data_IF_046869102968
#
_entry.id   IF_046869102968
#
_cell.length_a   1.000
_cell.length_b   1.000
_cell.length_c   1.000
_cell.angle_alpha   90.00
_cell.angle_beta   90.00
_cell.angle_gamma   90.00
#
_symmetry.space_group_name_H-M   'P 1'
#
loop_
_entity.id
_entity.type
_entity.pdbx_description
1 polymer ?
#
# COMPACT_ATOMS: atom_id res chain seq x y z
N UNK A 1 40.33 57.35 2.30
CA UNK A 1 39.15 57.70 1.76
C UNK A 1 39.47 55.83 1.00
N UNK A 2 38.73 54.87 1.80
CA UNK A 2 38.43 53.41 0.92
C UNK A 2 37.24 53.25 0.43
N UNK A 3 37.35 53.46 -0.64
CA UNK A 3 36.65 52.52 -1.54
C UNK A 3 35.92 51.34 -1.31
N UNK A 4 34.94 51.17 -0.53
CA UNK A 4 33.82 49.80 0.00
C UNK A 4 33.03 49.73 -1.07
N UNK A 5 33.66 48.61 -2.23
CA UNK A 5 32.92 48.08 -3.47
C UNK A 5 31.58 47.17 -2.90
N UNK A 6 31.03 47.54 -2.36
CA UNK A 6 29.75 46.65 -2.63
C UNK A 6 29.50 45.60 -3.48
N UNK A 7 29.70 44.43 -2.34
CA UNK A 7 29.65 43.20 -2.78
C UNK A 7 27.98 43.03 -3.79
N UNK A 8 27.72 43.15 -4.91
CA UNK A 8 26.47 42.68 -6.07
C UNK A 8 26.30 41.14 -5.98
N UNK A 9 25.59 41.45 -4.85
CA UNK A 9 24.79 39.77 -4.49
C UNK A 9 24.62 38.89 -6.00
N UNK A 10 25.54 37.88 -6.16
CA UNK A 10 25.36 36.88 -7.44
C UNK A 10 24.08 35.81 -7.38
N UNK A 11 23.51 36.36 -6.28
CA UNK A 11 22.43 34.92 -6.17
C UNK A 11 21.24 35.24 -6.43
N UNK A 12 20.40 36.30 -7.29
CA UNK A 12 19.08 36.45 -7.36
C UNK A 12 18.77 35.76 -9.00
N UNK A 13 18.40 34.66 -9.17
CA UNK A 13 18.58 34.16 -10.54
C UNK A 13 17.62 35.42 -11.15
N UNK A 14 18.31 35.79 -12.41
CA UNK A 14 17.07 36.40 -12.99
C UNK A 14 15.94 35.91 -13.50
N UNK A 15 15.06 35.76 -13.16
CA UNK A 15 13.72 34.93 -14.35
C UNK A 15 13.70 35.75 -14.72
N UNK A 16 14.07 35.43 -16.27
CA UNK A 16 13.87 35.24 -17.46
C UNK A 16 12.07 35.21 -17.57
N UNK A 17 11.79 35.97 -17.83
CA UNK A 17 10.28 36.57 -18.34
C UNK A 17 9.82 36.08 -19.44
N UNK A 18 10.13 34.58 -19.86
CA UNK A 18 9.94 33.99 -21.19
C UNK A 18 8.22 34.01 -21.37
N UNK A 19 7.99 34.57 -22.52
CA UNK A 19 6.22 34.52 -22.70
C UNK A 19 5.99 32.62 -22.67
N UNK A 20 6.49 32.17 -21.64
CA UNK A 20 5.43 30.91 -22.28
C UNK A 20 3.78 30.99 -22.09
N UNK A 21 3.37 30.61 -23.48
CA UNK A 21 2.06 30.14 -23.15
C UNK A 21 1.93 29.78 -21.93
N UNK A 22 1.02 29.86 -21.31
CA UNK A 22 0.76 29.44 -20.07
C UNK A 22 -0.44 28.71 -20.45
N UNK A 23 -0.20 27.33 -20.63
CA UNK A 23 -1.10 26.04 -21.57
C UNK A 23 -1.59 25.44 -19.89
N UNK A 24 -2.65 25.62 -19.51
CA UNK A 24 -3.26 25.58 -18.24
C UNK A 24 -3.32 23.84 -18.08
N UNK A 25 -2.63 23.32 -17.52
CA UNK A 25 -2.31 21.69 -17.30
C UNK A 25 -2.95 20.61 -16.97
N UNK A 26 -4.67 21.24 -16.04
CA UNK A 26 -5.76 20.90 -15.73
C UNK A 26 -6.73 20.95 -17.45
N UNK A 27 -6.55 22.13 -18.00
CA UNK A 27 -6.96 21.85 -19.45
C UNK A 27 -7.44 20.84 -20.24
N UNK A 28 -5.71 20.78 -20.40
CA UNK A 28 -5.19 19.87 -21.34
C UNK A 28 -5.47 18.51 -21.10
N UNK A 29 -5.76 17.94 -19.49
CA UNK A 29 -5.71 16.82 -18.78
C UNK A 29 -7.44 16.40 -18.56
N UNK A 30 -7.98 17.52 -18.71
CA UNK A 30 -9.81 17.09 -18.70
C UNK A 30 -10.31 16.72 -20.44
N UNK A 31 -9.46 17.07 -21.21
CA UNK A 31 -9.05 17.25 -22.66
C UNK A 31 -8.59 15.31 -23.07
N UNK A 32 -7.34 15.04 -22.74
CA UNK A 32 -7.03 14.02 -22.81
C UNK A 32 -7.45 12.79 -21.94
N UNK A 33 -8.15 13.14 -20.75
CA UNK A 33 -9.11 12.17 -20.71
C UNK A 33 -10.81 11.78 -20.85
N UNK A 34 -11.00 13.12 -21.49
CA UNK A 34 -12.46 13.14 -23.05
C UNK A 34 -12.32 11.79 -23.90
N UNK A 35 -11.06 12.20 -24.64
CA UNK A 35 -10.70 11.52 -25.65
C UNK A 35 -10.03 9.79 -25.23
N UNK A 36 -9.29 10.08 -24.14
CA UNK A 36 -9.14 8.66 -23.99
C UNK A 36 -9.91 7.82 -23.69
N UNK A 37 -11.01 8.11 -22.86
CA UNK A 37 -12.33 7.60 -22.47
C UNK A 37 -13.18 7.40 -24.31
N UNK A 38 -13.28 8.03 -25.21
CA UNK A 38 -13.82 8.09 -26.44
C UNK A 38 -12.94 6.92 -27.02
N UNK A 39 -11.60 7.03 -27.49
CA UNK A 39 -10.57 6.20 -27.75
C UNK A 39 -10.83 4.64 -27.28
N UNK A 40 -10.95 4.45 -26.06
CA UNK A 40 -11.20 2.99 -25.68
C UNK A 40 -12.08 2.36 -25.58
N UNK A 41 -13.51 3.18 -26.23
CA UNK A 41 -14.47 2.54 -26.62
C UNK A 41 -14.81 2.14 -27.42
N UNK A 42 -15.53 0.75 -27.98
CA UNK A 42 -15.67 0.00 -29.50
C UNK A 42 -16.69 0.77 -30.43
N UNK A 43 -17.22 1.90 -30.05
CA UNK A 43 -17.94 3.31 -30.67
C UNK A 43 -17.10 3.47 -31.04
N UNK A 44 -15.56 4.06 -30.83
CA UNK A 44 -14.83 4.94 -32.05
C UNK A 44 -14.25 3.89 -33.70
N UNK A 45 -14.10 3.00 -33.31
CA UNK A 45 -13.91 1.78 -34.40
C UNK A 45 -15.25 1.93 -34.89
N UNK A 46 -16.42 1.51 -34.50
CA UNK A 46 -17.95 1.44 -35.78
C UNK A 46 -17.84 3.00 -36.22
N UNK A 47 -18.20 3.88 -35.36
CA UNK A 47 -17.84 5.14 -36.44
C UNK A 47 -16.92 5.38 -37.41
N UNK A 48 -15.84 5.43 -36.97
CA UNK A 48 -13.99 5.01 -38.44
C UNK A 48 -15.08 4.50 -39.26
N UNK A 49 -15.14 2.88 -39.03
CA UNK A 49 -15.62 2.45 -39.89
C UNK A 49 -16.77 2.49 -40.95
N UNK A 50 -17.54 3.98 -40.42
CA UNK A 50 -19.11 3.90 -41.36
C UNK A 50 -18.62 5.42 -41.71
N UNK A 51 -17.59 6.15 -41.02
CA UNK A 51 -17.18 7.18 -42.52
C UNK A 51 -16.22 6.55 -43.64
N UNK A 52 -15.75 5.33 -43.30
CA UNK A 52 -14.88 4.71 -44.50
C UNK A 52 -15.65 4.07 -45.32
N UNK A 53 -16.68 3.38 -45.25
CA UNK A 53 -17.84 2.79 -46.06
C UNK A 53 -18.33 4.07 -46.63
N UNK A 54 -19.04 4.83 -46.01
CA UNK A 54 -19.66 6.24 -46.50
C UNK A 54 -18.85 6.86 -47.02
N UNK A 55 -17.57 6.96 -47.24
CA UNK A 55 -16.37 7.84 -48.53
C UNK A 55 -16.66 7.11 -49.30
N UNK A 56 -16.40 5.49 -49.12
CA UNK A 56 -16.60 5.17 -50.26
C UNK A 56 -17.72 4.80 -51.23
N UNK A 57 -18.67 4.85 -50.68
CA UNK A 57 -20.21 4.97 -51.20
C UNK A 57 -20.22 5.97 -51.79
N UNK A 58 -19.79 6.98 -51.20
CA UNK A 58 -20.04 8.42 -51.54
C UNK A 58 -18.87 8.51 -53.43
N UNK A 59 -18.04 8.22 -53.13
CA UNK A 59 -17.02 8.00 -54.16
C UNK A 59 -17.17 7.33 -55.47
N UNK A 60 -18.11 5.87 -54.95
CA UNK A 60 -18.53 5.05 -56.18
C UNK A 60 -19.77 5.84 -56.87
N UNK A 61 -20.86 6.68 -55.99
CA UNK A 61 -21.82 7.06 -56.67
C UNK A 61 -21.96 8.36 -57.32
N UNK A 62 -20.68 8.93 -56.70
CA UNK A 62 -19.91 10.33 -57.39
C UNK A 62 -19.13 9.86 -58.42
N UNK A 63 -18.88 9.09 -59.14
CA UNK A 63 -18.41 8.97 -60.62
C UNK A 63 -18.59 9.65 -61.45
N UNK A 64 -19.55 10.26 -61.84
CA UNK A 64 -19.73 11.46 -62.80
C UNK A 64 -18.88 12.59 -62.42
N UNK A 65 -18.27 12.92 -61.10
CA UNK A 65 -17.92 13.89 -61.18
C UNK A 65 -15.91 13.29 -61.13
N UNK A 66 -15.80 12.10 -60.99
CA UNK A 66 -14.32 11.81 -60.92
C UNK A 66 -13.76 12.77 -59.34
N UNK A 67 -13.98 12.71 -58.44
CA UNK A 67 -13.76 13.63 -57.26
C UNK A 67 -12.60 12.92 -56.84
N UNK A 68 -12.81 11.47 -56.69
CA UNK A 68 -11.08 11.02 -56.15
C UNK A 68 -11.06 9.17 -56.93
N UNK A 69 -10.47 9.55 -58.35
CA UNK A 69 -10.44 7.81 -58.90
C UNK A 69 -9.80 6.74 -58.12
N UNK A 70 -10.06 5.35 -58.50
CA UNK A 70 -9.14 4.71 -58.67
C UNK A 70 -7.61 4.76 -58.43
N UNK A 71 -6.58 4.81 -57.56
CA UNK A 71 -6.77 4.03 -56.15
C UNK A 71 -6.80 4.81 -54.86
N UNK A 72 -8.04 5.88 -55.18
CA UNK A 72 -8.70 6.78 -53.76
C UNK A 72 -7.40 7.38 -53.08
N UNK A 73 -6.61 8.09 -53.59
CA UNK A 73 -5.44 8.92 -53.26
C UNK A 73 -5.86 9.71 -52.28
N UNK A 74 -6.65 10.35 -52.50
CA UNK A 74 -7.14 11.24 -50.65
C UNK A 74 -7.57 10.68 -49.69
N UNK A 75 -8.11 9.92 -50.05
CA UNK A 75 -8.09 8.92 -48.75
C UNK A 75 -6.72 8.07 -48.00
N UNK A 76 -6.24 7.47 -49.44
CA UNK A 76 -5.01 7.46 -48.72
C UNK A 76 -4.30 7.95 -48.21
N UNK A 77 -4.03 9.43 -48.68
CA UNK A 77 -3.57 10.56 -48.03
C UNK A 77 -4.04 10.95 -46.57
N UNK A 78 -4.95 11.01 -46.32
CA UNK A 78 -6.16 11.49 -45.11
C UNK A 78 -5.64 10.34 -44.36
N UNK A 79 -5.37 9.18 -44.29
CA UNK A 79 -5.14 7.86 -43.37
C UNK A 79 -3.63 8.23 -43.31
N UNK A 80 -3.16 8.38 -44.39
CA UNK A 80 -1.40 8.87 -43.74
C UNK A 80 -0.77 10.05 -42.66
N UNK A 81 -1.93 10.89 -43.41
CA UNK A 81 -1.77 12.33 -42.04
C UNK A 81 -2.00 11.84 -40.74
N UNK A 82 -4.00 11.18 -40.91
CA UNK A 82 -4.24 10.40 -39.82
C UNK A 82 -3.36 9.56 -38.55
N UNK A 83 -2.71 8.95 -39.25
CA UNK A 83 -1.48 8.28 -38.53
C UNK A 83 -0.31 9.04 -38.33
N UNK A 84 0.03 9.67 -39.30
CA UNK A 84 1.63 10.46 -38.65
C UNK A 84 1.23 11.53 -37.31
N UNK A 85 -0.36 12.01 -37.30
CA UNK A 85 -0.47 12.59 -35.98
C UNK A 85 -1.08 12.36 -34.73
N UNK A 86 -1.34 10.75 -34.98
CA UNK A 86 -1.52 9.75 -34.21
C UNK A 86 -0.50 9.68 -33.05
N UNK A 87 0.84 9.45 -33.98
CA UNK A 87 1.64 8.92 -32.95
C UNK A 87 2.49 10.01 -32.04
N UNK A 88 2.14 11.05 -32.22
CA UNK A 88 2.86 12.21 -31.55
C UNK A 88 1.66 12.38 -30.03
N UNK A 89 0.52 12.36 -30.21
CA UNK A 89 -0.53 12.56 -29.58
C UNK A 89 -0.68 10.81 -28.76
N UNK A 90 -0.55 10.02 -29.06
CA UNK A 90 -0.53 9.07 -28.28
C UNK A 90 1.03 8.99 -27.50
N UNK A 91 1.75 9.43 -27.89
CA UNK A 91 3.27 9.75 -26.93
C UNK A 91 2.76 10.60 -26.20
N UNK A 92 2.33 11.58 -26.25
CA UNK A 92 1.69 11.92 -24.85
C UNK A 92 0.82 11.93 -23.90
N UNK A 93 -0.25 10.83 -24.64
CA UNK A 93 -1.18 10.44 -23.90
C UNK A 93 -0.71 9.12 -22.96
N UNK A 94 0.36 8.66 -23.39
CA UNK A 94 1.28 7.57 -22.60
C UNK A 94 2.23 8.07 -21.40
N UNK A 95 3.14 9.22 -21.88
CA UNK A 95 3.80 10.24 -21.03
C UNK A 95 3.14 10.63 -19.82
N UNK A 96 1.83 11.01 -20.38
CA UNK A 96 0.57 11.19 -18.90
C UNK A 96 0.26 9.81 -18.16
N UNK A 97 -0.33 8.98 -18.55
CA UNK A 97 -0.13 8.05 -18.18
C UNK A 97 0.54 7.28 -17.27
N UNK A 98 1.62 7.20 -17.34
CA UNK A 98 3.09 6.53 -17.24
C UNK A 98 3.68 7.25 -16.02
N UNK A 99 3.29 8.57 -15.70
CA UNK A 99 3.38 9.82 -15.00
C UNK A 99 2.38 9.37 -13.83
N UNK A 100 1.40 9.06 -14.14
CA UNK A 100 0.46 8.74 -13.50
C UNK A 100 0.77 7.78 -12.76
N UNK A 101 0.80 6.63 -12.81
CA UNK A 101 1.23 5.15 -13.26
C UNK A 101 2.21 5.19 -12.09
N UNK A 102 3.25 5.89 -12.24
CA UNK A 102 4.90 6.32 -11.29
C UNK A 102 4.15 6.21 -10.24
N UNK A 103 3.59 8.06 -9.98
CA UNK A 103 2.78 8.24 -8.45
C UNK A 103 2.39 7.71 -8.06
N UNK A 104 1.44 6.65 -8.49
CA UNK A 104 0.47 5.85 -7.98
C UNK A 104 1.42 5.14 -7.27
N UNK A 105 2.16 3.87 -8.17
CA UNK A 105 3.07 3.23 -7.74
C UNK A 105 4.15 3.26 -6.42
N UNK A 106 4.50 4.61 -6.61
CA UNK A 106 5.55 5.21 -5.18
C UNK A 106 4.76 5.40 -4.36
N UNK A 107 3.43 5.29 -4.08
CA UNK A 107 2.30 5.80 -3.02
C UNK A 107 2.09 4.33 -2.47
N UNK A 108 2.15 3.48 -3.69
CA UNK A 108 1.88 2.44 -2.91
C UNK A 108 3.30 1.40 -1.97
N UNK A 109 4.66 1.95 -2.87
CA UNK A 109 5.36 1.48 -2.11
C UNK A 109 6.00 1.89 -0.59
N UNK A 110 5.16 3.20 -0.50
CA UNK A 110 5.07 4.24 0.88
C UNK A 110 4.56 3.38 1.46
N UNK A 111 3.16 2.98 1.38
CA UNK A 111 1.97 2.57 2.11
C UNK A 111 2.65 0.75 2.38
N UNK A 112 2.96 0.39 1.45
CA UNK A 112 3.92 -1.22 1.83
C UNK A 112 4.66 -1.13 3.06
N UNK A 113 5.42 0.24 3.11
CA UNK A 113 6.93 0.75 3.53
C UNK A 113 6.17 0.31 5.10
N UNK A 114 5.42 1.74 5.64
CA UNK A 114 4.40 1.91 6.46
C UNK A 114 3.57 1.07 7.04
N UNK A 115 3.01 0.27 6.15
CA UNK A 115 2.35 -1.36 7.02
C UNK A 115 3.07 -2.08 7.78
N UNK A 116 4.18 -2.51 6.70
CA UNK A 116 5.64 -3.21 7.15
C UNK A 116 6.50 -3.32 8.71
N UNK A 117 6.72 -1.63 8.76
CA UNK A 117 6.65 -1.00 9.68
C UNK A 117 5.75 -1.30 11.06
N UNK A 118 5.01 -0.50 11.08
CA UNK A 118 3.56 -1.20 11.63
C UNK A 118 3.90 -2.66 11.81
N UNK A 119 3.86 -3.39 11.34
CA UNK A 119 3.64 -5.03 11.41
C UNK A 119 4.53 -5.68 12.55
N UNK A 120 5.94 -4.89 12.11
CA UNK A 120 7.08 -5.01 13.25
C UNK A 120 7.09 -4.47 14.50
N UNK A 121 6.52 -3.48 14.08
CA UNK A 121 6.36 -2.65 15.43
C UNK A 121 5.67 -3.38 16.58
N UNK A 122 4.19 -3.89 16.14
CA UNK A 122 3.22 -4.43 16.60
C UNK A 122 3.23 -5.97 17.12
N UNK A 123 4.71 -6.80 16.00
CA UNK A 123 5.29 -8.07 17.04
C UNK A 123 6.28 -7.96 17.71
N UNK A 124 6.89 -7.03 17.89
CA UNK A 124 8.18 -6.76 18.80
C UNK A 124 7.28 -6.38 20.24
N UNK A 125 6.27 -5.30 19.95
CA UNK A 125 5.38 -5.29 21.16
C UNK A 125 4.23 -6.31 21.86
N UNK A 126 4.03 -7.37 21.21
CA UNK A 126 3.19 -8.52 21.32
C UNK A 126 4.60 -9.55 22.20
N UNK A 127 5.80 -9.45 21.29
CA UNK A 127 6.55 -10.46 22.27
C UNK A 127 7.24 -10.20 23.05
N UNK A 128 7.09 -8.37 23.57
CA UNK A 128 7.67 -8.05 25.01
C UNK A 128 6.33 -8.37 25.86
N UNK A 129 5.02 -8.40 25.68
CA UNK A 129 3.97 -8.56 26.65
C UNK A 129 4.29 -9.88 26.85
N UNK A 130 4.44 -10.63 26.15
CA UNK A 130 4.52 -12.57 26.04
C UNK A 130 5.42 -12.18 26.89
N UNK A 131 6.33 -11.84 26.96
CA UNK A 131 7.50 -12.39 28.25
C UNK A 131 7.01 -11.66 29.61
N UNK A 132 6.36 -10.40 28.92
CA UNK A 132 6.13 -9.88 30.74
C UNK A 132 4.92 -10.95 31.32
N UNK A 133 3.74 -11.44 30.61
CA UNK A 133 3.05 -12.51 31.22
C UNK A 133 3.61 -13.73 31.80
N UNK A 134 4.56 -14.19 31.08
CA UNK A 134 5.70 -15.21 31.08
C UNK A 134 6.06 -14.95 32.59
N UNK A 135 6.51 -14.22 32.83
CA UNK A 135 6.91 -13.55 34.46
C UNK A 135 6.08 -13.35 35.27
N UNK A 136 4.94 -13.23 34.78
CA UNK A 136 4.01 -13.16 35.90
C UNK A 136 2.95 -14.31 35.97
N UNK A 137 3.17 -15.15 35.42
CA UNK A 137 3.26 -16.61 35.30
C UNK A 137 3.82 -17.44 36.64
N UNK A 138 4.75 -17.02 36.71
CA UNK A 138 6.08 -17.83 37.39
C UNK A 138 5.83 -16.95 38.80
N UNK A 139 5.48 -15.99 38.75
CA UNK A 139 5.22 -15.03 40.66
C UNK A 139 4.10 -15.99 40.76
N UNK A 140 3.28 -16.58 39.71
CA UNK A 140 1.82 -16.90 40.42
C UNK A 140 2.29 -18.46 41.27
N UNK A 141 3.03 -19.20 40.40
CA UNK A 141 3.20 -20.50 40.66
C UNK A 141 4.16 -20.58 41.85
N UNK A 142 5.04 -19.80 41.80
CA UNK A 142 5.97 -19.38 43.30
C UNK A 142 5.23 -19.28 44.60
N UNK A 143 3.84 -17.83 44.27
CA UNK A 143 3.49 -17.45 45.39
C UNK A 143 2.01 -18.77 45.74
N UNK A 144 1.66 -20.11 44.61
CA UNK A 144 0.99 -21.42 45.35
C UNK A 144 2.15 -22.01 45.91
N UNK A 145 3.10 -22.76 45.18
CA UNK A 145 4.28 -23.40 45.91
C UNK A 145 4.28 -23.17 47.39
N UNK A 146 4.98 -21.79 47.74
CA UNK A 146 5.30 -20.64 49.05
C UNK A 146 3.89 -21.24 50.10
N UNK A 147 2.87 -20.36 49.33
CA UNK A 147 1.09 -21.15 50.10
C UNK A 147 0.99 -22.74 50.33
N UNK A 148 1.05 -23.45 49.76
CA UNK A 148 1.31 -25.29 49.98
C UNK A 148 2.10 -25.52 51.07
N UNK A 149 3.73 -24.73 51.06
CA UNK A 149 4.49 -25.36 51.86
C UNK A 149 4.14 -24.51 53.02
N UNK A 150 3.85 -23.48 53.26
CA UNK A 150 2.85 -23.11 54.61
C UNK A 150 1.81 -23.90 55.08
N UNK A 151 1.09 -24.56 54.08
CA UNK A 151 0.32 -25.18 54.53
C UNK A 151 0.50 -26.86 55.07
N UNK A 152 1.47 -26.89 54.49
CA UNK A 152 1.93 -28.57 55.14
C UNK A 152 2.74 -28.18 56.11
N UNK A 153 3.33 -27.53 56.33
CA UNK A 153 4.38 -27.11 57.83
C UNK A 153 3.27 -26.70 58.35
N UNK A 154 1.72 -26.06 58.46
CA UNK A 154 1.04 -26.28 59.67
C UNK A 154 0.06 -27.41 59.99
N UNK A 155 0.01 -28.36 59.10
CA UNK A 155 -0.52 -29.53 59.09
C UNK A 155 0.57 -30.71 59.90
N UNK A 156 1.64 -30.45 59.60
CA UNK A 156 2.73 -31.36 60.63
C UNK A 156 2.84 -31.11 61.78
N UNK A 157 2.68 -29.72 62.21
CA UNK A 157 2.52 -28.90 63.14
C UNK A 157 1.11 -29.50 64.04
N UNK A 158 -0.03 -29.67 63.22
CA UNK A 158 -1.24 -30.10 64.20
C UNK A 158 -0.94 -31.79 64.10
N UNK A 159 -0.52 -32.11 63.62
CA UNK A 159 -0.59 -33.95 64.04
C UNK A 159 0.36 -34.01 64.89
N UNK A 160 1.98 -33.47 65.29
CA UNK A 160 2.22 -33.28 66.48
C UNK A 160 1.59 -32.93 67.54
N UNK A 161 0.49 -31.81 67.48
CA UNK A 161 -0.24 -31.28 68.80
C UNK A 161 -1.38 -32.49 69.13
N UNK A 162 -2.00 -33.42 67.93
CA UNK A 162 -2.53 -34.55 67.70
C UNK A 162 -2.16 -35.88 68.51
N UNK A 163 -0.54 -35.79 68.52
CA UNK A 163 -0.19 -36.86 68.91
C UNK A 163 0.20 -36.73 70.70
N UNK A 164 -0.12 -36.73 71.36
CA UNK A 164 -0.54 -36.57 72.70
C UNK A 164 -1.46 -37.36 73.81
N UNK A 165 -2.01 -39.06 73.19
CA UNK A 165 -2.48 -39.72 73.94
C UNK A 165 -3.05 -40.92 73.72
N UNK A 166 -2.31 -41.94 73.65
CA UNK A 166 -2.12 -43.45 73.36
C UNK A 166 -0.92 -44.26 73.05
N UNK A 167 0.03 -44.43 74.31
CA UNK A 167 0.47 -46.00 74.70
C UNK A 167 1.19 -45.92 75.22
N UNK A 168 0.35 -45.77 76.57
CA UNK A 168 0.70 -46.60 78.06
C UNK A 168 -0.51 -46.36 78.89
N UNK A 169 -0.88 -48.06 79.06
CA UNK A 169 -0.94 -48.67 79.85
C UNK A 169 -1.70 -50.54 79.67
N UNK A 170 -0.71 -51.19 80.71
CA UNK A 170 -0.79 -52.68 79.75
C UNK A 170 0.51 -53.23 80.85
N UNK A 171 0.51 -52.76 82.43
CA UNK A 171 0.34 -53.43 83.62
C UNK A 171 -0.14 -54.47 84.13
N UNK A 172 0.24 -55.62 84.48
CA UNK A 172 -0.21 -56.37 85.58
C UNK A 172 -1.30 -57.53 85.11
N UNK A 173 -1.04 -58.92 85.23
CA UNK A 173 -1.83 -60.07 84.88
C UNK A 173 -0.71 -61.04 84.99
N UNK A 174 -0.25 -61.78 86.76
CA UNK A 174 -1.06 -62.53 87.14
C UNK A 174 -0.21 -64.22 87.49
N UNK A 175 0.71 -64.19 88.01
CA UNK A 175 0.91 -65.98 88.58
C UNK A 175 1.03 -66.99 88.21
N UNK A 176 1.61 -67.85 88.58
CA UNK A 176 1.32 -69.54 88.68
C UNK A 176 2.52 -70.34 87.36
N UNK A 177 3.41 -71.14 87.61
CA UNK A 177 3.45 -72.04 89.05
C UNK A 177 4.49 -73.00 88.24
N UNK A 178 5.56 -73.69 89.14
CA UNK A 178 6.17 -74.78 88.52
C UNK A 178 7.38 -74.52 88.21
#
# INVERSE_FOLDING_TARGET
MSKTSARARLYTPRTSRTLAPRVDPEAVGQVTESVARFFGTGRYLLLQTVVVVAWIALNVFAVGLRWDPYPFILLNLAFSTQAAYAAPLILLAQNRQENRDRVALEEDRRRAAQTKADTEYLARELAALRLAIGEVAKTRDYLRHELESLRSLLEDRQADISEPAGTGDGVDGRARKS
#
